data_IF_937698461152
#
_entry.id   IF_937698461152
#
_cell.length_a   1.000
_cell.length_b   1.000
_cell.length_c   1.000
_cell.angle_alpha   90.00
_cell.angle_beta   90.00
_cell.angle_gamma   90.00
#
_symmetry.space_group_name_H-M   'P 1'
#
loop_
_entity.id
_entity.type
_entity.pdbx_description
1 polymer ?
#
# COMPACT_ATOMS: atom_id res chain seq x y z
N UNK A 1 -17.53 -7.27 13.66
CA UNK A 1 -19.27 -8.06 13.71
C UNK A 1 -18.15 -9.37 13.11
N UNK A 2 -19.19 -10.55 13.45
CA UNK A 2 -19.09 -11.83 12.26
C UNK A 2 -19.24 -11.59 10.68
N UNK A 3 -18.48 -11.79 10.19
CA UNK A 3 -18.48 -12.12 8.55
C UNK A 3 -20.26 -12.20 7.94
N UNK A 4 -20.49 -11.38 7.13
CA UNK A 4 -21.23 -11.84 6.56
C UNK A 4 -22.91 -11.83 7.18
N UNK A 5 -23.00 -10.99 8.37
CA UNK A 5 -23.73 -10.86 9.50
C UNK A 5 -24.74 -9.80 8.58
N UNK A 6 -26.19 -10.11 8.81
CA UNK A 6 -27.16 -9.12 8.06
C UNK A 6 -27.02 -7.83 8.52
N UNK A 7 -27.30 -6.79 7.78
CA UNK A 7 -27.55 -4.95 7.96
C UNK A 7 -28.48 -5.23 8.82
N UNK A 8 -29.55 -5.66 9.12
CA UNK A 8 -30.87 -5.89 9.78
C UNK A 8 -29.91 -6.21 11.32
N UNK A 9 -29.63 -7.43 11.50
CA UNK A 9 -29.03 -7.70 12.90
C UNK A 9 -28.08 -6.61 13.20
N UNK A 10 -27.25 -6.19 12.67
CA UNK A 10 -25.94 -5.12 12.81
C UNK A 10 -26.85 -3.38 13.52
N UNK A 11 -27.92 -3.44 13.02
CA UNK A 11 -28.60 -2.39 13.10
C UNK A 11 -29.32 -2.76 14.37
N UNK A 12 -29.99 -3.93 14.36
CA UNK A 12 -30.47 -4.20 16.11
C UNK A 12 -29.47 -4.48 17.32
N UNK A 13 -28.26 -4.56 17.06
CA UNK A 13 -27.02 -4.86 18.16
C UNK A 13 -26.66 -3.04 18.02
N UNK A 14 -26.78 -2.12 17.58
CA UNK A 14 -26.44 -1.11 17.75
C UNK A 14 -27.73 -0.50 18.66
N UNK A 15 -28.60 -0.44 18.13
CA UNK A 15 -29.54 -0.32 19.00
C UNK A 15 -30.23 -0.84 20.54
N UNK A 16 -30.10 -1.95 20.13
CA UNK A 16 -29.48 -2.43 22.25
C UNK A 16 -28.17 -2.20 22.59
N UNK A 17 -27.08 -2.03 21.94
CA UNK A 17 -26.05 -1.27 22.31
C UNK A 17 -26.40 0.33 23.09
N UNK A 18 -26.91 1.25 22.16
CA UNK A 18 -27.60 2.63 22.47
C UNK A 18 -28.51 2.47 24.32
N UNK A 19 -29.23 1.31 23.73
CA UNK A 19 -29.85 0.99 24.97
C UNK A 19 -29.19 0.73 26.02
N UNK A 20 -28.38 -0.01 26.28
CA UNK A 20 -27.45 -0.83 27.31
C UNK A 20 -26.73 0.74 27.90
N UNK A 21 -26.38 1.42 27.09
CA UNK A 21 -25.64 2.63 27.27
C UNK A 21 -26.45 3.18 28.28
N UNK A 22 -27.22 4.30 27.49
CA UNK A 22 -28.26 4.73 28.50
C UNK A 22 -29.10 4.44 29.89
N UNK A 23 -29.07 3.00 30.23
CA UNK A 23 -29.07 2.49 31.07
C UNK A 23 -28.49 2.38 32.35
N UNK A 24 -27.08 2.82 31.86
CA UNK A 24 -25.72 2.54 32.39
C UNK A 24 -25.12 3.66 32.62
N UNK A 25 -25.29 4.69 31.88
CA UNK A 25 -24.82 6.18 31.96
C UNK A 25 -25.74 6.76 33.15
N UNK A 26 -25.10 6.76 34.43
CA UNK A 26 -25.83 8.11 35.12
C UNK A 26 -25.78 9.39 34.58
N UNK A 27 -26.36 10.25 34.69
CA UNK A 27 -26.80 11.83 34.16
C UNK A 27 -25.38 12.34 34.23
N UNK A 28 -24.36 12.07 34.50
CA UNK A 28 -23.51 12.62 34.66
C UNK A 28 -22.03 12.08 33.84
N UNK A 29 -22.06 10.77 33.46
CA UNK A 29 -21.27 10.02 32.51
C UNK A 29 -21.60 10.38 30.74
N UNK A 30 -21.50 11.49 30.50
CA UNK A 30 -21.53 11.99 28.88
C UNK A 30 -20.08 10.71 28.09
N UNK A 31 -19.48 10.29 28.46
CA UNK A 31 -18.17 9.66 28.48
C UNK A 31 -18.56 8.43 27.14
N UNK A 32 -19.47 7.77 27.62
CA UNK A 32 -19.67 6.37 26.35
C UNK A 32 -20.72 6.93 26.01
N UNK A 33 -20.25 5.73 24.34
CA UNK A 33 -20.79 6.21 23.35
C UNK A 33 -20.15 5.31 22.42
N UNK A 34 -21.23 5.28 20.79
CA UNK A 34 -20.58 4.65 19.53
C UNK A 34 -19.84 6.26 19.04
N UNK A 35 -18.86 5.86 18.76
CA UNK A 35 -18.28 7.13 17.98
C UNK A 35 -18.09 7.00 16.59
N UNK A 36 -18.42 5.77 15.76
CA UNK A 36 -18.18 5.65 14.57
C UNK A 36 -18.76 4.37 13.98
N UNK A 37 -19.97 4.25 13.42
CA UNK A 37 -20.38 2.70 12.76
C UNK A 37 -20.10 2.80 11.26
N UNK A 38 -19.50 1.71 10.75
CA UNK A 38 -18.85 1.48 9.35
C UNK A 38 -19.77 0.13 8.88
N UNK A 39 -21.12 0.35 8.64
CA UNK A 39 -21.88 -0.70 7.54
C UNK A 39 -21.36 -0.71 7.10
N UNK A 40 -20.74 -1.85 6.20
CA UNK A 40 -20.29 -2.42 5.05
C UNK A 40 -21.04 -3.13 4.05
N UNK A 41 -21.13 -2.20 3.16
CA UNK A 41 -21.87 -2.94 2.01
C UNK A 41 -21.39 -4.43 1.25
N UNK A 42 -19.86 -4.60 2.19
CA UNK A 42 -18.64 -6.27 1.44
C UNK A 42 -19.80 -6.79 2.50
N UNK A 43 -20.07 -6.94 3.12
CA UNK A 43 -20.68 -7.70 4.31
C UNK A 43 -19.67 -7.90 5.81
N UNK A 44 -18.83 -6.33 5.70
CA UNK A 44 -17.76 -7.03 6.99
C UNK A 44 -18.45 -5.31 8.00
N UNK A 45 -19.12 -5.62 9.14
CA UNK A 45 -19.83 -4.63 9.73
C UNK A 45 -18.45 -4.26 11.11
N UNK A 46 -18.58 -3.15 11.16
CA UNK A 46 -17.34 -3.00 12.78
C UNK A 46 -18.42 -1.48 13.09
N UNK A 47 -17.91 -1.19 14.29
CA UNK A 47 -18.11 0.27 14.82
C UNK A 47 -16.81 0.57 16.11
N UNK A 48 -16.48 1.90 16.58
CA UNK A 48 -15.66 2.67 17.36
C UNK A 48 -16.50 3.04 18.36
N UNK A 49 -15.93 2.89 19.46
CA UNK A 49 -16.61 3.71 20.44
C UNK A 49 -16.17 3.99 21.73
N UNK A 50 -16.57 4.40 22.56
CA UNK A 50 -16.18 4.70 24.57
C UNK A 50 -17.21 3.63 24.75
N UNK A 51 -16.50 2.36 26.20
CA UNK A 51 -17.20 2.26 27.25
C UNK A 51 -16.57 1.75 27.48
N UNK A 52 -17.30 1.10 29.25
CA UNK A 52 -16.87 0.97 30.16
C UNK A 52 -16.82 -0.60 30.28
N UNK A 53 -15.35 -1.18 30.91
CA UNK A 53 -15.66 -2.55 31.01
C UNK A 53 -16.66 -3.73 31.23
N UNK A 54 -17.49 -3.19 31.88
CA UNK A 54 -18.97 -3.74 31.61
C UNK A 54 -19.86 -3.91 31.04
N UNK A 55 -19.75 -2.40 29.77
CA UNK A 55 -20.07 -2.93 28.84
C UNK A 55 -19.53 -3.67 27.40
N UNK A 56 -18.05 -3.49 27.71
CA UNK A 56 -17.81 -4.67 26.68
C UNK A 56 -17.64 -5.65 27.07
N UNK A 57 -17.40 -5.83 28.17
CA UNK A 57 -18.16 -7.96 28.79
C UNK A 57 -19.83 -8.25 27.74
N UNK A 58 -20.60 -7.41 28.00
CA UNK A 58 -22.12 -7.26 27.46
C UNK A 58 -21.96 -7.69 25.49
N UNK A 59 -21.09 -7.09 25.19
CA UNK A 59 -20.41 -6.69 23.79
C UNK A 59 -20.23 -7.98 23.62
N UNK A 60 -19.21 -8.77 24.22
CA UNK A 60 -18.39 -9.74 23.89
C UNK A 60 -19.12 -10.80 23.67
N UNK A 61 -20.87 -10.73 24.73
CA UNK A 61 -21.18 -12.23 24.89
C UNK A 61 -22.38 -12.35 23.55
N UNK A 62 -22.57 -11.46 22.69
CA UNK A 62 -23.11 -11.00 21.61
C UNK A 62 -23.08 -12.05 20.84
N UNK A 63 -23.85 -12.94 20.28
CA UNK A 63 -23.16 -13.81 19.17
C UNK A 63 -23.29 -13.12 17.98
N UNK A 64 -23.40 -12.11 17.16
CA UNK A 64 -23.32 -11.56 16.13
C UNK A 64 -22.11 -10.95 16.64
N UNK A 65 -21.02 -10.68 17.74
CA UNK A 65 -19.69 -10.60 17.84
C UNK A 65 -18.77 -11.02 17.21
N UNK A 66 -17.64 -11.01 16.86
CA UNK A 66 -16.41 -11.71 16.47
C UNK A 66 -15.71 -11.96 17.28
N UNK A 67 -14.87 -10.63 17.55
CA UNK A 67 -13.86 -10.00 18.87
C UNK A 67 -13.86 -8.46 18.67
N UNK A 68 -13.43 -7.99 19.76
CA UNK A 68 -13.36 -6.29 20.18
C UNK A 68 -11.90 -6.58 20.66
N UNK A 69 -11.61 -5.17 20.01
CA UNK A 69 -9.79 -4.82 20.25
C UNK A 69 -9.97 -3.42 20.85
N UNK A 70 -8.83 -3.24 21.32
CA UNK A 70 -8.90 -1.76 22.09
C UNK A 70 -7.97 -1.01 21.34
N UNK A 71 -8.44 0.06 20.62
CA UNK A 71 -7.75 1.19 20.08
C UNK A 71 -6.62 1.61 20.18
N UNK A 72 -5.58 1.51 19.45
CA UNK A 72 -3.85 1.32 19.86
C UNK A 72 -3.83 2.66 18.96
N UNK A 73 -3.26 4.06 19.22
CA UNK A 73 -2.27 4.97 18.36
C UNK A 73 -0.86 4.05 18.00
N UNK A 74 -0.44 4.28 16.64
CA UNK A 74 0.36 3.97 16.10
C UNK A 74 1.19 5.47 15.89
N UNK A 75 2.45 5.51 16.55
CA UNK A 75 3.61 6.07 15.77
C UNK A 75 4.22 5.88 14.81
N UNK A 76 4.53 6.48 13.42
CA UNK A 76 5.42 6.02 12.39
C UNK A 76 6.71 7.04 12.51
N UNK A 77 7.78 5.83 12.19
CA UNK A 77 9.11 6.33 11.79
C UNK A 77 8.83 7.47 11.00
N UNK A 78 9.77 8.74 11.43
CA UNK A 78 9.72 10.15 10.69
C UNK A 78 10.16 9.84 9.36
N UNK A 79 9.28 10.24 8.26
CA UNK A 79 10.23 10.01 6.68
C UNK A 79 11.56 10.72 6.62
N UNK A 80 12.54 9.55 6.66
CA UNK A 80 13.94 10.38 6.46
C UNK A 80 14.01 9.57 4.70
N UNK A 81 14.62 10.88 4.09
CA UNK A 81 15.22 10.84 3.22
C UNK A 81 16.16 11.53 2.60
N UNK A 82 16.39 11.33 1.25
CA UNK A 82 18.00 12.28 1.43
C UNK A 82 17.34 13.11 -0.05
N UNK A 83 17.79 13.94 -0.01
CA UNK A 83 17.24 15.10 -1.12
C UNK A 83 17.82 14.90 -2.22
N UNK A 84 17.61 15.06 -3.92
CA UNK A 84 17.95 14.64 -5.25
C UNK A 84 17.58 15.64 -6.28
N UNK A 85 18.12 15.85 -6.93
CA UNK A 85 16.85 16.78 -7.82
C UNK A 85 17.60 16.46 -9.02
N UNK A 86 16.49 16.23 -10.03
CA UNK A 86 16.37 15.34 -11.76
C UNK A 86 15.35 15.76 -12.61
N UNK A 87 15.98 16.09 -13.40
CA UNK A 87 15.18 16.13 -14.43
C UNK A 87 14.48 14.77 -15.76
N UNK A 88 13.56 14.20 -15.87
CA UNK A 88 12.84 13.36 -16.44
C UNK A 88 12.13 12.96 -17.68
N UNK A 89 12.05 11.85 -18.58
CA UNK A 89 11.59 12.20 -19.99
C UNK A 89 10.22 12.42 -20.23
N UNK A 90 9.71 12.61 -21.20
CA UNK A 90 8.31 12.70 -21.53
C UNK A 90 7.70 10.90 -21.22
N UNK A 91 6.39 11.11 -21.47
CA UNK A 91 5.65 9.93 -22.02
C UNK A 91 5.33 9.33 -22.72
N UNK A 92 5.55 8.04 -23.16
CA UNK A 92 5.61 7.42 -24.33
C UNK A 92 4.10 6.68 -24.83
N UNK A 93 3.37 6.98 -25.68
CA UNK A 93 1.87 6.07 -25.74
C UNK A 93 2.34 4.29 -26.19
N UNK A 94 3.52 3.92 -25.94
CA UNK A 94 3.44 2.31 -27.02
C UNK A 94 4.29 1.21 -26.20
N UNK A 95 4.29 0.16 -26.36
CA UNK A 95 5.32 -0.61 -25.36
C UNK A 95 6.76 0.33 -25.91
N UNK A 96 7.39 0.72 -24.55
CA UNK A 96 8.22 1.85 -24.88
C UNK A 96 8.89 1.04 -23.57
N UNK A 97 10.36 1.10 -24.42
CA UNK A 97 11.43 0.65 -23.25
C UNK A 97 11.97 2.23 -22.17
N UNK A 98 11.54 2.51 -21.63
CA UNK A 98 12.43 3.76 -20.93
C UNK A 98 13.84 3.48 -20.47
N UNK A 99 14.26 4.34 -21.11
CA UNK A 99 15.87 4.28 -21.04
C UNK A 99 16.53 4.89 -19.86
N UNK A 100 17.58 4.76 -18.97
CA UNK A 100 17.82 5.41 -17.92
C UNK A 100 16.85 5.42 -17.06
N UNK A 101 16.59 4.09 -16.54
CA UNK A 101 15.66 4.40 -15.52
C UNK A 101 16.23 3.82 -13.81
N UNK A 102 15.42 4.35 -13.24
CA UNK A 102 16.05 4.04 -11.28
C UNK A 102 16.28 2.56 -11.18
N UNK A 103 17.56 1.84 -10.53
CA UNK A 103 17.80 0.23 -10.45
C UNK A 103 16.40 -0.69 -10.36
N UNK A 104 15.12 0.13 -9.32
CA UNK A 104 14.00 -0.44 -8.95
C UNK A 104 13.32 -0.40 -9.96
N UNK A 105 12.69 0.19 -10.99
CA UNK A 105 12.42 -0.18 -12.03
C UNK A 105 13.05 -1.24 -12.79
N UNK A 106 14.08 -1.35 -13.52
CA UNK A 106 15.17 -2.48 -13.97
C UNK A 106 14.61 -3.69 -12.93
N UNK A 107 14.93 -3.70 -11.73
CA UNK A 107 14.93 -4.83 -11.03
C UNK A 107 13.70 -5.71 -11.08
N UNK A 108 12.34 -5.11 -11.35
CA UNK A 108 11.58 -5.85 -11.75
C UNK A 108 10.62 -5.70 -12.82
N UNK A 109 11.65 -5.33 -14.40
CA UNK A 109 11.45 -6.28 -15.30
C UNK A 109 12.62 -7.05 -15.88
N UNK A 110 13.31 -7.33 -15.41
CA UNK A 110 14.63 -8.44 -15.23
C UNK A 110 14.74 -9.85 -14.63
N UNK A 111 15.28 -10.62 -15.49
CA UNK A 111 14.84 -12.09 -14.32
C UNK A 111 16.34 -12.58 -14.14
N UNK A 112 17.35 -12.08 -14.43
CA UNK A 112 18.39 -11.77 -13.98
C UNK A 112 19.53 -10.84 -13.31
N UNK A 113 19.82 -10.71 -11.93
CA UNK A 113 21.13 -9.85 -11.47
C UNK A 113 21.75 -9.26 -12.91
N UNK A 114 22.50 -8.31 -12.97
CA UNK A 114 23.48 -7.71 -13.87
C UNK A 114 24.69 -8.60 -13.29
N UNK A 115 25.31 -9.21 -14.72
CA UNK A 115 26.63 -10.03 -14.71
C UNK A 115 27.45 -9.28 -14.42
N UNK A 116 27.88 -8.01 -14.58
CA UNK A 116 29.06 -7.22 -14.18
C UNK A 116 28.44 -6.27 -13.45
N UNK A 117 29.22 -5.26 -12.41
CA UNK A 117 29.25 -4.50 -11.59
C UNK A 117 29.49 -3.05 -12.26
N UNK A 118 28.51 -2.80 -12.87
CA UNK A 118 27.78 -1.11 -13.71
C UNK A 118 29.19 -0.14 -12.70
N UNK A 119 29.82 0.50 -12.96
CA UNK A 119 30.67 1.50 -11.75
C UNK A 119 28.94 2.18 -11.66
N UNK A 120 28.71 2.32 -9.93
CA UNK A 120 27.56 2.87 -10.00
C UNK A 120 26.56 2.38 -9.68
N UNK A 121 26.29 0.78 -9.09
CA UNK A 121 25.59 0.22 -9.02
C UNK A 121 25.42 -0.84 -7.40
N UNK A 122 26.83 -0.87 -6.98
CA UNK A 122 26.98 -1.78 -5.74
C UNK A 122 26.84 -0.71 -4.33
N UNK A 123 27.51 0.47 -4.31
CA UNK A 123 27.56 1.48 -3.46
C UNK A 123 26.02 1.94 -3.15
N UNK A 124 25.53 1.42 -1.87
CA UNK A 124 24.04 2.47 -2.02
C UNK A 124 23.91 3.76 -1.59
N UNK A 125 24.41 4.72 -2.26
CA UNK A 125 24.43 5.91 -2.80
C UNK A 125 24.72 6.21 -3.78
N UNK A 126 23.43 6.36 -4.96
CA UNK A 126 23.50 6.90 -6.00
C UNK A 126 24.44 7.87 -6.32
N UNK A 127 25.68 7.30 -6.95
CA UNK A 127 26.94 8.10 -7.55
C UNK A 127 26.11 9.13 -8.74
N UNK A 128 26.34 10.43 -8.90
CA UNK A 128 26.46 11.23 -9.77
C UNK A 128 27.11 11.09 -11.31
N UNK A 129 26.82 10.76 -11.84
CA UNK A 129 27.92 10.44 -13.52
C UNK A 129 28.47 11.78 -13.60
N UNK A 130 29.22 11.97 -14.11
CA UNK A 130 30.64 13.93 -14.73
C UNK A 130 29.66 14.40 -15.05
N UNK A 131 28.08 14.17 -16.01
CA UNK A 131 26.76 15.02 -16.41
C UNK A 131 26.02 15.84 -14.70
N UNK A 132 26.08 15.36 -13.74
CA UNK A 132 25.48 15.22 -12.68
C UNK A 132 24.30 14.86 -13.09
N UNK A 133 23.75 13.23 -13.57
CA UNK A 133 22.81 12.28 -13.26
C UNK A 133 22.83 11.46 -12.26
N UNK A 134 21.92 11.17 -11.58
CA UNK A 134 21.88 9.86 -10.90
C UNK A 134 21.57 8.24 -11.08
N UNK A 135 21.35 8.40 -12.26
CA UNK A 135 20.81 7.59 -13.05
C UNK A 135 21.80 6.31 -13.90
N UNK A 136 22.30 5.44 -13.30
CA UNK A 136 23.37 4.13 -13.69
C UNK A 136 23.04 4.50 -15.83
N UNK A 137 23.74 5.14 -16.29
CA UNK A 137 23.80 4.51 -17.91
C UNK A 137 24.21 2.85 -17.97
N UNK A 138 22.74 2.61 -18.83
CA UNK A 138 22.80 1.03 -19.41
C UNK A 138 20.99 0.22 -19.01
N UNK A 139 20.73 1.22 -17.45
CA UNK A 139 19.54 0.48 -17.06
C UNK A 139 18.16 0.68 -17.51
N UNK A 140 17.23 -0.34 -18.12
CA UNK A 140 16.01 -0.12 -18.97
C UNK A 140 14.81 -0.48 -18.38
N UNK A 141 13.64 -0.04 -18.31
CA UNK A 141 12.48 -1.26 -17.63
C UNK A 141 11.61 -0.93 -19.12
N UNK A 142 11.41 -2.05 -19.56
CA UNK A 142 10.34 -2.11 -20.43
C UNK A 142 9.29 -2.26 -20.00
N UNK A 143 8.07 -1.41 -20.36
CA UNK A 143 6.31 -1.14 -19.75
C UNK A 143 5.86 -1.58 -21.13
N UNK A 144 4.48 -2.03 -20.98
CA UNK A 144 3.32 -2.28 -22.21
C UNK A 144 2.31 -1.05 -21.34
N UNK A 145 1.81 -0.57 -22.44
CA UNK A 145 0.37 -0.21 -22.30
C UNK A 145 -0.31 -0.55 -23.04
N UNK A 146 -1.48 -0.71 -22.99
CA UNK A 146 -2.77 -1.36 -24.02
C UNK A 146 -3.47 -0.47 -24.63
N UNK A 147 -3.27 0.94 -25.03
CA UNK A 147 -3.62 1.98 -25.18
C UNK A 147 -3.05 3.41 -25.29
N UNK A 148 -3.22 4.21 -26.03
CA UNK A 148 -2.64 5.45 -26.33
C UNK A 148 -2.33 6.25 -24.92
N UNK A 149 -0.95 6.99 -24.49
CA UNK A 149 -1.20 7.92 -23.33
C UNK A 149 -2.01 8.77 -23.00
N UNK A 150 -2.86 9.28 -24.69
CA UNK A 150 -3.60 10.39 -24.65
C UNK A 150 -5.02 9.78 -23.84
N UNK A 151 -5.08 8.64 -23.65
CA UNK A 151 -6.57 7.69 -22.81
C UNK A 151 -6.60 8.05 -21.55
N UNK A 152 -7.48 8.48 -21.10
CA UNK A 152 -7.78 8.94 -19.78
C UNK A 152 -7.32 7.46 -18.86
N UNK A 153 -6.56 7.73 -17.84
CA UNK A 153 -6.39 6.22 -16.72
C UNK A 153 -7.75 5.85 -16.46
N UNK A 154 -7.77 4.02 -16.42
CA UNK A 154 -8.74 3.78 -16.12
C UNK A 154 -8.43 2.59 -14.84
N UNK A 155 -7.09 2.84 -14.16
CA UNK A 155 -7.04 1.91 -13.54
C UNK A 155 -6.54 3.22 -12.11
N UNK A 156 -6.45 2.51 -10.78
CA UNK A 156 -6.71 3.58 -9.59
C UNK A 156 -5.92 2.76 -8.42
N UNK A 157 -4.99 3.35 -7.97
CA UNK A 157 -4.86 2.77 -7.33
C UNK A 157 -4.75 4.30 -5.44
N UNK A 158 -5.27 3.40 -4.84
CA UNK A 158 -6.11 4.02 -3.55
C UNK A 158 -4.64 3.97 -2.39
N UNK A 159 -4.19 5.16 -1.58
CA UNK A 159 -2.99 5.15 -0.97
C UNK A 159 -3.37 5.36 -0.28
N UNK A 160 -3.32 4.59 1.16
CA UNK A 160 -3.84 5.06 2.44
C UNK A 160 -2.59 5.05 3.33
N UNK A 161 -2.24 6.23 3.42
CA UNK A 161 -0.47 6.89 3.85
C UNK A 161 -1.31 7.98 4.48
N UNK A 162 -0.11 9.26 4.78
CA UNK A 162 0.26 10.70 5.03
C UNK A 162 -0.40 12.04 4.29
N UNK A 163 -1.17 11.08 3.34
CA UNK A 163 -1.68 12.47 2.06
C UNK A 163 -0.42 11.87 0.79
N UNK A 164 -1.13 12.93 -0.17
CA UNK A 164 -0.35 12.78 -1.55
C UNK A 164 -0.12 14.40 -1.91
N UNK A 165 0.66 14.92 -2.12
CA UNK A 165 1.31 16.21 -3.02
C UNK A 165 0.61 15.80 -4.39
N UNK A 166 -0.34 16.39 -4.42
CA UNK A 166 -1.33 16.35 -5.87
C UNK A 166 -1.27 17.09 -7.21
N UNK A 167 -0.37 17.75 -6.55
CA UNK A 167 -0.10 18.69 -7.57
C UNK A 167 1.45 18.84 -8.00
N UNK A 168 2.27 17.40 -8.11
CA UNK A 168 3.75 17.63 -7.98
C UNK A 168 3.37 17.17 -9.63
N UNK A 169 4.20 17.58 -10.20
CA UNK A 169 4.07 17.89 -11.60
C UNK A 169 4.25 16.59 -12.23
N UNK A 170 4.79 15.34 -11.68
CA UNK A 170 5.00 13.96 -12.20
C UNK A 170 3.92 12.86 -11.78
N UNK A 171 2.78 13.61 -11.42
CA UNK A 171 1.31 12.89 -11.61
C UNK A 171 0.76 13.44 -12.61
N UNK A 172 1.20 14.42 -13.46
CA UNK A 172 0.36 15.32 -14.12
C UNK A 172 -1.27 15.33 -14.34
N UNK A 173 -2.04 15.33 -12.92
CA UNK A 173 -3.20 15.84 -12.78
C UNK A 173 -3.77 14.53 -12.06
N UNK A 174 -2.96 13.32 -12.45
CA UNK A 174 -4.06 12.38 -12.14
C UNK A 174 -3.74 11.76 -10.63
N UNK A 175 -3.48 12.83 -9.44
CA UNK A 175 -3.71 12.24 -8.25
C UNK A 175 -4.61 13.64 -7.79
N UNK A 176 -5.20 12.51 -7.14
CA UNK A 176 -6.86 13.18 -6.33
C UNK A 176 -6.85 13.04 -4.61
N UNK A 177 -7.19 14.01 -4.15
CA UNK A 177 -7.72 13.96 -2.62
C UNK A 177 -9.10 13.40 -2.19
N UNK A 178 -8.96 12.24 -1.73
CA UNK A 178 -10.37 11.67 -1.63
C UNK A 178 -11.15 11.30 -0.36
N UNK A 179 -10.23 10.87 0.45
CA UNK A 179 -10.79 10.79 1.73
C UNK A 179 -9.30 11.11 2.92
N UNK A 180 -10.17 11.73 4.01
CA UNK A 180 -9.30 11.65 5.36
C UNK A 180 -10.23 11.54 6.41
N UNK A 181 -9.55 11.38 7.47
CA UNK A 181 -10.37 11.60 9.10
C UNK A 181 -9.93 12.95 9.42
N UNK A 182 -9.21 13.51 8.54
CA UNK A 182 -8.75 14.40 9.71
C UNK A 182 -9.39 16.01 8.82
N UNK A 183 -9.06 16.91 9.09
CA UNK A 183 -9.82 18.84 8.41
C UNK A 183 -8.82 18.62 6.98
N UNK A 184 -7.56 18.46 7.55
CA UNK A 184 -6.39 18.36 5.82
C UNK A 184 -6.41 16.92 5.28
N UNK A 185 -6.12 17.17 3.91
CA UNK A 185 -5.76 16.43 3.26
C UNK A 185 -4.13 16.17 2.76
N UNK A 186 -3.48 17.36 2.92
CA UNK A 186 -1.92 17.43 1.97
C UNK A 186 -1.13 16.45 3.50
N UNK A 187 -0.06 15.96 2.66
CA UNK A 187 0.79 15.37 2.92
C UNK A 187 2.16 15.76 4.18
N UNK A 188 1.66 15.60 5.19
CA UNK A 188 2.54 16.49 6.02
C UNK A 188 3.86 15.48 6.60
N UNK A 189 3.72 14.63 5.57
CA UNK A 189 4.92 13.28 6.43
C UNK A 189 5.93 13.63 4.93
N UNK A 190 5.69 13.57 4.05
CA UNK A 190 6.55 13.13 2.79
C UNK A 190 6.00 11.64 1.71
N UNK A 191 5.90 10.81 2.99
CA UNK A 191 5.79 9.50 2.67
C UNK A 191 4.81 9.01 1.39
N UNK A 192 3.87 9.62 2.21
CA UNK A 192 2.03 9.09 1.21
C UNK A 192 2.84 9.41 -0.72
N UNK A 193 3.57 10.49 -0.68
CA UNK A 193 3.93 11.04 -2.15
C UNK A 193 4.86 10.48 -2.28
N UNK A 194 5.88 9.87 -2.04
CA UNK A 194 7.17 9.20 -2.37
C UNK A 194 6.31 8.22 -2.72
N UNK A 195 5.82 7.00 -2.15
CA UNK A 195 4.95 6.00 -1.97
C UNK A 195 4.17 6.54 -3.42
N UNK A 196 3.25 7.15 -3.65
CA UNK A 196 2.42 7.40 -4.75
C UNK A 196 3.08 7.40 -6.08
N UNK A 197 3.82 8.18 -6.14
CA UNK A 197 5.54 8.37 -6.76
C UNK A 197 5.52 7.03 -7.40
N UNK A 198 6.12 5.80 -6.26
CA UNK A 198 6.79 4.47 -7.29
C UNK A 198 5.43 3.80 -8.01
N UNK A 199 4.28 3.90 -7.59
CA UNK A 199 3.40 3.58 -7.72
C UNK A 199 3.17 3.73 -9.37
N UNK A 200 2.83 5.19 -9.93
CA UNK A 200 2.47 5.66 -11.18
C UNK A 200 2.87 7.11 -11.46
N UNK A 201 3.95 8.08 -10.56
CA UNK A 201 4.66 8.85 -11.21
C UNK A 201 5.36 9.03 -12.83
N UNK A 202 5.23 9.54 -13.50
CA UNK A 202 5.61 9.79 -14.80
C UNK A 202 6.70 9.29 -15.29
N UNK A 203 8.40 9.62 -14.12
CA UNK A 203 9.58 9.41 -14.54
C UNK A 203 10.00 7.89 -13.55
N UNK A 204 8.91 7.66 -12.29
CA UNK A 204 9.56 6.72 -11.32
C UNK A 204 8.84 5.82 -11.37
N UNK A 205 7.28 5.59 -11.63
CA UNK A 205 6.18 4.67 -11.41
C UNK A 205 5.93 3.40 -12.40
N UNK A 206 6.23 2.62 -11.58
CA UNK A 206 5.63 0.95 -12.14
C UNK A 206 4.58 1.20 -13.28
N UNK A 207 3.39 1.97 -13.14
CA UNK A 207 2.52 2.56 -13.90
C UNK A 207 2.38 3.83 -13.93
N UNK A 208 2.85 4.18 -15.40
CA UNK A 208 2.54 5.57 -15.74
C UNK A 208 1.11 5.98 -15.68
N UNK A 209 0.55 5.05 -16.51
CA UNK A 209 -1.23 5.71 -16.30
C UNK A 209 -2.23 4.91 -15.37
N UNK A 210 -1.88 5.11 -14.52
CA UNK A 210 -3.00 5.22 -13.57
C UNK A 210 -3.55 6.43 -12.69
N UNK A 211 -4.38 6.50 -12.33
CA UNK A 211 -4.83 7.47 -11.27
C UNK A 211 -4.75 7.30 -9.57
N UNK A 212 -4.09 8.70 -8.94
CA UNK A 212 -3.80 8.28 -7.88
C UNK A 212 -4.78 9.15 -6.53
N UNK A 213 -5.14 8.00 -5.77
CA UNK A 213 -6.48 8.38 -4.82
C UNK A 213 -5.43 8.73 -3.38
N UNK A 214 -5.97 9.63 -3.11
CA UNK A 214 -4.53 10.06 -1.62
C UNK A 214 -5.69 9.71 -0.72
N UNK A 215 -5.62 8.73 0.19
CA UNK A 215 -6.44 8.27 1.47
C UNK A 215 -6.00 8.65 2.72
N UNK A 216 -6.27 9.96 3.21
CA UNK A 216 -5.13 10.22 4.80
C UNK A 216 -5.66 9.51 5.58
N UNK A 217 -4.99 9.01 6.50
CA UNK A 217 -5.05 8.05 7.75
C UNK A 217 -4.38 8.95 8.74
N UNK A 218 -2.84 9.91 8.88
CA UNK A 218 -2.27 10.15 9.34
C UNK A 218 -2.29 11.67 9.90
N UNK A 219 -1.83 11.70 11.37
CA UNK A 219 -1.91 13.42 11.50
C UNK A 219 -0.04 13.08 12.18
N UNK A 220 0.65 14.35 12.16
CA UNK A 220 2.17 14.36 13.19
C UNK A 220 2.67 12.67 12.68
N UNK A 221 2.75 12.00 12.32
CA UNK A 221 3.44 10.57 11.82
C UNK A 221 3.01 9.79 13.04
N UNK A 222 0.93 10.38 13.24
CA UNK A 222 0.60 8.71 14.02
C UNK A 222 -1.18 8.87 13.15
N UNK A 223 -1.29 7.27 13.54
CA UNK A 223 -2.62 7.37 13.21
C UNK A 223 -3.18 6.54 14.74
N UNK A 224 -4.82 6.50 14.59
CA UNK A 224 -5.24 5.43 15.66
C UNK A 224 -5.93 4.25 14.52
N UNK A 225 -5.51 2.85 15.56
CA UNK A 225 -5.72 2.31 14.42
C UNK A 225 -7.06 1.94 14.00
N UNK A 226 -8.15 2.23 14.60
CA UNK A 226 -9.92 2.06 14.41
C UNK A 226 -9.83 4.10 13.18
N UNK A 227 -8.80 4.47 12.92
CA UNK A 227 -8.61 5.75 11.64
C UNK A 227 -8.14 4.53 10.31
N UNK A 228 -7.40 3.83 10.41
CA UNK A 228 -6.93 3.04 9.64
C UNK A 228 -7.79 1.76 8.83
N UNK A 229 -8.65 1.62 9.69
CA UNK A 229 -10.06 0.87 9.82
C UNK A 229 -10.87 1.48 9.47
N UNK A 230 -11.54 2.27 9.40
CA UNK A 230 -12.18 3.59 8.82
C UNK A 230 -11.85 3.92 7.28
N UNK A 231 -10.39 4.25 6.79
CA UNK A 231 -10.12 4.41 5.27
C UNK A 231 -10.13 3.10 5.23
N UNK A 232 -9.84 1.96 5.59
CA UNK A 232 -9.92 0.45 4.55
C UNK A 232 -11.92 0.26 4.22
N UNK A 233 -12.63 0.71 5.08
CA UNK A 233 -13.83 0.36 5.13
C UNK A 233 -14.22 1.44 4.16
N UNK A 234 -13.80 3.02 3.88
CA UNK A 234 -14.33 4.18 3.03
C UNK A 234 -13.72 3.64 1.85
N UNK A 235 -12.65 2.92 1.98
CA UNK A 235 -11.85 2.98 0.18
C UNK A 235 -12.51 1.65 -0.40
N UNK A 236 -13.16 0.74 0.17
CA UNK A 236 -13.87 -0.41 -0.01
C UNK A 236 -14.84 -0.24 -0.98
N UNK A 237 -15.89 0.39 -0.17
CA UNK A 237 -17.00 0.92 -0.23
C UNK A 237 -16.88 2.08 -1.53
N UNK A 238 -15.58 2.77 -1.53
CA UNK A 238 -15.80 4.08 -2.56
C UNK A 238 -15.76 3.18 -4.33
N UNK A 239 -14.84 1.90 -4.15
CA UNK A 239 -14.21 1.37 -4.73
C UNK A 239 -15.48 0.19 -5.64
N UNK A 240 -16.74 -0.15 -4.50
CA UNK A 240 -17.83 -0.98 -4.82
C UNK A 240 -18.89 0.58 -5.65
N UNK A 241 -19.15 1.56 -5.13
CA UNK A 241 -19.91 2.41 -5.46
C UNK A 241 -19.78 2.70 -7.15
N UNK A 242 -18.16 3.20 -7.21
CA UNK A 242 -17.94 3.49 -8.52
C UNK A 242 -17.69 2.28 -9.43
N UNK A 243 -18.02 1.37 -9.14
CA UNK A 243 -17.54 -0.26 -9.94
C UNK A 243 -16.44 -0.42 -10.47
N UNK A 244 -15.11 -0.11 -9.62
CA UNK A 244 -13.75 0.05 -9.78
C UNK A 244 -12.95 -1.89 -9.35
N UNK A 245 -13.91 -2.30 -8.99
CA UNK A 245 -12.89 -3.74 -8.15
C UNK A 245 -12.21 -4.42 -9.61
N UNK A 246 -12.38 -4.04 -10.98
CA UNK A 246 -11.74 -4.79 -11.76
C UNK A 246 -10.43 -3.53 -12.11
N UNK A 247 -10.49 -2.18 -11.41
CA UNK A 247 -9.00 -1.17 -11.89
C UNK A 247 -8.66 -0.82 -10.81
N UNK A 248 -9.21 -1.11 -9.47
CA UNK A 248 -8.65 -0.77 -8.27
C UNK A 248 -7.90 -1.68 -7.55
N UNK A 249 -6.28 -1.23 -7.21
CA UNK A 249 -5.94 -1.80 -5.66
C UNK A 249 -5.65 -0.85 -4.83
N UNK A 250 -5.72 -1.45 -3.67
CA UNK A 250 -5.22 -0.51 -2.36
C UNK A 250 -3.82 -1.11 -1.81
N UNK A 251 -2.54 0.16 -1.40
CA UNK A 251 -1.68 0.05 -1.39
C UNK A 251 -1.62 0.78 0.37
N UNK A 252 -1.14 0.24 1.51
CA UNK A 252 -0.89 0.52 2.52
C UNK A 252 0.29 0.12 2.50
N UNK A 253 1.59 1.34 2.83
CA UNK A 253 2.56 1.28 2.92
C UNK A 253 3.00 1.62 4.94
N UNK A 254 1.85 1.72 5.59
CA UNK A 254 2.21 1.55 6.99
C UNK A 254 1.93 0.13 7.93
N UNK A 255 3.14 0.42 8.82
CA UNK A 255 2.17 -1.10 9.55
C UNK A 255 2.16 -0.44 11.27
N UNK A 256 0.95 -1.18 11.72
CA UNK A 256 0.96 -1.20 12.84
C UNK A 256 1.30 -1.99 13.68
N UNK A 257 0.89 -2.33 15.37
CA UNK A 257 1.17 -3.78 15.99
C UNK A 257 -0.02 -4.62 15.31
N UNK A 258 0.13 -5.69 15.08
CA UNK A 258 -0.86 -6.90 15.29
C UNK A 258 -2.66 -6.25 15.73
N UNK A 259 -2.95 -6.65 14.74
CA UNK A 259 -4.06 -5.98 14.54
C UNK A 259 -5.48 -6.60 14.08
N UNK A 260 -6.42 -8.19 14.77
CA UNK A 260 -6.94 -8.76 13.94
C UNK A 260 -8.15 -8.08 13.43
N UNK A 261 -8.60 -7.55 13.94
CA UNK A 261 -10.40 -6.30 12.90
C UNK A 261 -9.17 -5.72 11.71
N UNK A 262 -8.13 -5.16 11.19
CA UNK A 262 -7.81 -4.68 10.31
C UNK A 262 -7.58 -5.75 9.11
N UNK A 263 -7.18 -6.29 10.12
CA UNK A 263 -6.64 -8.10 8.86
C UNK A 263 -7.80 -8.70 8.66
N UNK A 264 -8.91 -8.50 9.69
CA UNK A 264 -10.55 -8.89 9.01
C UNK A 264 -11.25 -7.95 8.14
N UNK A 265 -11.20 -6.84 7.91
CA UNK A 265 -11.49 -5.74 6.57
C UNK A 265 -10.87 -6.19 5.37
N UNK A 266 -9.45 -6.03 5.58
CA UNK A 266 -8.97 -6.41 4.35
C UNK A 266 -9.07 -8.22 3.45
N UNK A 267 -8.80 -9.24 4.53
CA UNK A 267 -9.34 -10.33 3.95
C UNK A 267 -10.53 -10.20 3.65
N UNK A 268 -11.83 -9.68 4.11
CA UNK A 268 -13.24 -9.65 3.75
C UNK A 268 -13.26 -8.90 2.42
N UNK A 269 -12.53 -8.03 2.17
CA UNK A 269 -12.77 -7.41 0.95
C UNK A 269 -12.00 -8.09 -0.05
N UNK A 270 -11.24 -9.12 0.40
CA UNK A 270 -10.65 -9.90 -1.10
C UNK A 270 -11.66 -11.28 -0.99
N UNK A 271 -12.09 -11.55 -0.12
CA UNK A 271 -13.28 -12.93 -0.05
C UNK A 271 -14.54 -12.73 -0.69
N UNK A 272 -14.91 -11.59 -0.58
CA UNK A 272 -16.31 -11.41 -0.70
C UNK A 272 -16.38 -10.15 -1.93
N UNK A 273 -15.60 -9.73 -2.64
CA UNK A 273 -15.64 -8.49 -3.56
C UNK A 273 -14.19 -8.27 -4.63
N UNK A 274 -13.70 -8.98 -4.46
CA UNK A 274 -12.26 -9.63 -5.07
C UNK A 274 -11.14 -7.88 -5.58
N UNK A 275 -11.60 -7.74 -4.19
CA UNK A 275 -10.45 -6.16 -3.91
C UNK A 275 -9.00 -6.40 -3.51
N UNK A 276 -8.40 -6.33 -4.14
CA UNK A 276 -7.03 -6.64 -3.73
C UNK A 276 -6.25 -5.59 -2.84
N UNK A 277 -5.55 -5.86 -1.95
CA UNK A 277 -4.50 -4.83 -1.19
C UNK A 277 -3.09 -5.09 -1.30
N UNK A 278 -2.02 -4.35 -1.30
CA UNK A 278 -0.88 -4.53 -1.18
C UNK A 278 -0.11 -3.94 -0.05
N UNK A 279 0.22 -4.44 0.75
CA UNK A 279 1.11 -3.96 2.08
C UNK A 279 2.85 -4.47 2.34
N UNK A 280 2.90 -3.23 3.11
CA UNK A 280 4.67 -3.29 3.59
C UNK A 280 4.54 -4.58 4.69
N UNK A 281 5.43 -5.56 4.63
CA UNK A 281 5.77 -6.58 5.54
C UNK A 281 6.37 -5.93 6.80
N UNK A 282 6.70 -4.47 6.61
CA UNK A 282 7.72 -3.96 8.37
C UNK A 282 9.21 -4.37 7.84
N UNK A 283 9.37 -3.00 8.83
CA UNK A 283 10.85 -3.10 9.08
C UNK A 283 11.75 -3.03 10.06
N UNK A 284 10.93 -3.92 10.98
CA UNK A 284 11.94 -4.76 11.91
C UNK A 284 12.76 -5.37 12.29
N UNK A 285 12.65 -6.57 11.50
CA UNK A 285 13.47 -7.58 11.04
C UNK A 285 13.17 -8.98 11.70
N UNK A 286 11.43 -8.41 11.54
CA UNK A 286 10.96 -9.46 12.80
C UNK A 286 10.21 -10.71 11.53
N UNK A 287 9.63 -11.34 12.36
CA UNK A 287 7.93 -12.31 11.83
C UNK A 287 7.38 -10.77 10.86
N UNK A 288 6.60 -11.13 9.86
CA UNK A 288 5.38 -10.37 9.25
C UNK A 288 4.20 -10.48 9.91
N UNK A 289 4.22 -12.08 10.48
CA UNK A 289 3.01 -12.56 11.15
C UNK A 289 2.33 -11.51 12.66
N UNK A 290 3.66 -11.12 13.01
CA UNK A 290 3.03 -10.27 14.14
C UNK A 290 2.84 -8.90 14.06
N UNK A 291 3.07 -8.45 12.59
CA UNK A 291 2.31 -7.64 12.52
C UNK A 291 1.22 -7.01 11.89
N UNK A 292 0.51 -5.90 11.71
CA UNK A 292 -0.93 -5.61 10.67
C UNK A 292 -0.23 -4.47 9.57
N UNK A 293 -1.03 -4.31 8.65
CA UNK A 293 -1.65 -5.44 8.03
C UNK A 293 -0.60 -6.66 7.25
N UNK A 294 0.54 -6.52 7.59
CA UNK A 294 1.40 -7.56 6.76
C UNK A 294 1.44 -8.99 7.24
N UNK A 295 0.19 -9.37 8.48
CA UNK A 295 -0.16 -10.37 8.39
C UNK A 295 -1.55 -10.87 7.89
N UNK A 296 -2.23 -10.27 7.33
CA UNK A 296 -3.30 -10.28 6.80
C UNK A 296 -3.31 -11.72 5.89
N UNK A 297 -3.54 -12.46 5.53
CA UNK A 297 -3.48 -13.99 4.37
C UNK A 297 -3.95 -13.49 3.46
N UNK A 298 -4.98 -12.71 2.64
CA UNK A 298 -5.66 -12.32 1.61
C UNK A 298 -4.61 -11.25 1.06
N UNK A 299 -3.89 -10.47 1.52
CA UNK A 299 -3.14 -9.16 1.12
C UNK A 299 -2.14 -10.25 0.45
N UNK A 300 -1.23 -8.91 -0.35
CA UNK A 300 -0.09 -9.83 -0.74
C UNK A 300 1.25 -8.12 0.18
N UNK A 301 1.65 -9.55 1.07
CA UNK A 301 2.97 -8.82 1.82
C UNK A 301 3.71 -8.78 1.13
N UNK A 302 4.72 -7.59 1.05
CA UNK A 302 5.98 -7.13 0.45
C UNK A 302 6.96 -6.86 1.16
N UNK A 303 8.10 -8.05 1.11
CA UNK A 303 9.22 -8.07 1.43
C UNK A 303 10.25 -6.92 0.61
N UNK A 304 11.46 -6.28 1.18
CA UNK A 304 12.21 -5.36 0.76
C UNK A 304 13.96 -6.22 0.37
N UNK A 305 14.41 -6.03 -1.04
CA UNK A 305 15.65 -5.86 -1.47
C UNK A 305 16.39 -4.98 -1.40
N UNK A 306 17.69 -4.66 -1.94
CA UNK A 306 18.53 -3.88 -2.09
C UNK A 306 19.14 -4.04 -3.62
N UNK A 307 19.60 -3.50 -4.32
CA UNK A 307 20.24 -3.20 -5.59
C UNK A 307 21.01 -4.33 -6.17
N UNK A 308 21.90 -5.14 -5.32
CA UNK A 308 22.18 -6.45 -5.13
C UNK A 308 21.15 -7.89 -5.26
N UNK A 309 20.12 -7.50 -5.34
CA UNK A 309 19.22 -8.40 -4.84
C UNK A 309 18.97 -9.28 -3.88
N UNK A 310 19.66 -8.87 -2.45
CA UNK A 310 19.93 -9.45 -1.27
C UNK A 310 18.12 -8.67 -0.48
N UNK A 311 17.85 -9.79 0.51
CA UNK A 311 17.13 -9.19 1.40
C UNK A 311 17.67 -8.12 2.33
N UNK A 312 17.14 -7.25 2.27
CA UNK A 312 16.91 -5.85 3.70
C UNK A 312 17.25 -6.48 4.36
N UNK A 313 18.01 -6.38 5.55
CA UNK A 313 17.90 -7.12 6.83
C UNK A 313 16.82 -6.66 8.14
N UNK A 314 16.65 -5.27 7.57
CA UNK A 314 15.37 -4.67 8.12
C UNK A 314 13.77 -5.36 7.80
N UNK A 315 13.95 -5.82 6.81
CA UNK A 315 12.82 -6.34 6.17
C UNK A 315 12.54 -7.70 7.02
N UNK A 316 10.99 -7.67 7.30
CA UNK A 316 10.18 -8.28 8.14
C UNK A 316 10.01 -9.66 6.65
N UNK A 317 10.04 -10.90 7.78
CA UNK A 317 10.51 -11.78 7.28
C UNK A 317 9.16 -13.19 7.17
N UNK A 318 8.73 -14.30 6.91
CA UNK A 318 8.41 -15.37 7.14
C UNK A 318 7.11 -15.82 6.10
N UNK A 319 6.28 -16.42 6.02
CA UNK A 319 5.09 -17.31 5.90
C UNK A 319 3.98 -15.97 5.55
N UNK A 320 3.91 -14.94 6.06
CA UNK A 320 3.54 -14.25 5.66
C UNK A 320 3.27 -13.34 4.35
N UNK A 321 4.76 -12.70 4.38
CA UNK A 321 5.57 -12.06 3.08
C UNK A 321 5.29 -13.59 1.72
N UNK A 322 4.05 -12.54 0.67
CA UNK A 322 3.93 -13.34 -0.66
C UNK A 322 5.14 -13.01 -1.53
N UNK A 323 6.02 -11.73 -1.57
CA UNK A 323 7.05 -11.68 -2.70
C UNK A 323 8.14 -10.80 -1.94
N UNK A 324 8.99 -10.19 -2.66
CA UNK A 324 9.97 -9.32 -2.64
C UNK A 324 10.10 -8.20 -3.55
N UNK A 325 10.27 -6.84 -3.34
CA UNK A 325 10.01 -5.56 -4.39
C UNK A 325 11.44 -5.05 -4.20
N UNK A 326 12.11 -3.91 -4.68
CA UNK A 326 12.89 -3.03 -4.54
C UNK A 326 12.64 -2.27 -3.17
N UNK A 327 13.43 -2.44 -2.40
CA UNK A 327 12.81 -1.43 -1.04
C UNK A 327 13.74 -0.27 -0.29
N UNK A 328 15.10 -0.71 -1.12
CA UNK A 328 16.18 0.27 -0.54
C UNK A 328 17.02 1.35 -1.38
N UNK A 329 16.95 2.45 -1.19
CA UNK A 329 17.24 3.19 -1.71
C UNK A 329 16.67 3.79 -2.99
N UNK A 330 15.78 3.86 -2.66
CA UNK A 330 14.35 4.15 -3.80
C UNK A 330 14.42 5.71 -3.81
N UNK A 331 14.60 6.06 -5.44
CA UNK A 331 14.22 7.33 -5.70
C UNK A 331 12.87 7.53 -5.99
N UNK A 332 12.47 8.44 -5.48
CA UNK A 332 11.06 8.81 -6.11
C UNK A 332 10.60 10.58 -5.99
N UNK A 333 9.37 10.79 -6.01
CA UNK A 333 8.88 12.33 -5.42
C UNK A 333 8.89 12.77 -3.85
N UNK A 334 9.28 14.13 -3.96
CA UNK A 334 9.51 14.47 -2.85
C UNK A 334 7.79 15.42 -2.23
N UNK A 335 7.44 15.60 -1.06
CA UNK A 335 6.51 16.39 -0.96
C UNK A 335 6.86 18.16 -0.63
N UNK A 336 8.31 18.18 -1.17
CA UNK A 336 8.65 19.65 -0.44
C UNK A 336 8.76 20.57 -1.55
N UNK A 337 8.66 20.41 -3.06
CA UNK A 337 8.11 21.06 -4.22
C UNK A 337 7.25 20.58 -5.12
N UNK A 338 6.68 20.62 -6.34
CA UNK A 338 5.86 20.45 -7.64
C UNK A 338 7.03 19.46 -8.44
N UNK A 339 8.60 19.60 -8.17
CA UNK A 339 9.30 18.86 -8.63
C UNK A 339 10.44 18.20 -8.46
N UNK A 340 10.64 18.63 -6.31
CA UNK A 340 10.93 17.38 -5.68
C UNK A 340 11.53 16.06 -5.89
N UNK A 341 12.94 15.73 -5.52
CA UNK A 341 12.61 13.88 -5.67
C UNK A 341 13.41 13.93 -4.41
N UNK A 342 13.40 12.63 -3.95
CA UNK A 342 14.15 12.13 -2.80
C UNK A 342 14.17 10.83 -2.55
N UNK A 343 15.10 9.71 -2.11
CA UNK A 343 15.65 8.69 -1.82
C UNK A 343 15.45 8.44 -0.47
N UNK A 344 14.56 6.99 -0.42
CA UNK A 344 14.10 6.36 0.88
C UNK A 344 14.02 5.08 0.93
N UNK A 345 14.13 4.28 1.98
CA UNK A 345 14.57 3.13 2.36
C UNK A 345 13.34 1.84 2.95
N UNK A 346 12.54 1.35 2.91
CA UNK A 346 11.55 0.39 3.57
C UNK A 346 10.72 -0.49 2.73
N UNK A 347 10.54 -1.58 3.61
CA UNK A 347 9.23 -2.52 2.82
C UNK A 347 7.86 -1.28 2.64
N UNK A 348 7.59 -0.19 2.72
CA UNK A 348 7.09 0.62 2.50
C UNK A 348 7.27 1.43 1.13
N UNK A 349 8.61 1.32 0.23
CA UNK A 349 8.68 1.85 -0.82
C UNK A 349 8.79 0.21 -1.61
N UNK A 350 9.05 -1.41 -1.25
CA UNK A 350 8.72 -2.40 -2.10
C UNK A 350 7.26 -2.39 -2.43
N UNK A 351 6.23 -2.30 -1.20
CA UNK A 351 4.79 -2.34 -1.65
C UNK A 351 4.52 -1.69 -2.99
N UNK A 352 5.03 -0.69 -2.98
CA UNK A 352 4.03 -0.27 -4.04
C UNK A 352 5.14 -0.42 -5.85
N UNK A 353 5.81 -0.87 -5.64
CA UNK A 353 6.20 -1.86 -6.79
C UNK A 353 5.19 -2.41 -7.19
N UNK A 354 4.81 -3.69 -6.51
CA UNK A 354 3.93 -4.33 -6.26
C UNK A 354 2.33 -3.99 -6.36
N UNK A 355 2.19 -2.46 -5.73
CA UNK A 355 0.73 -2.16 -6.19
C UNK A 355 0.87 -1.84 -7.77
N UNK A 356 1.67 -1.08 -8.29
CA UNK A 356 2.15 -0.60 -9.73
C UNK A 356 1.75 -2.08 -10.48
N UNK A 357 2.43 -3.08 -10.78
CA UNK A 357 2.55 -4.44 -11.10
C UNK A 357 0.82 -4.83 -10.89
N UNK A 358 0.06 -5.16 -10.22
CA UNK A 358 -1.08 -5.79 -9.71
C UNK A 358 -1.96 -4.80 -10.95
N UNK A 359 -1.91 -3.30 -11.15
CA UNK A 359 -2.46 -2.61 -11.70
C UNK A 359 -2.36 -3.02 -13.30
N UNK A 360 -0.48 -3.05 -13.72
CA UNK A 360 -0.38 -4.11 -14.73
C UNK A 360 -0.65 -4.99 -15.10
N UNK A 361 -0.70 -5.72 -14.17
CA UNK A 361 -1.55 -7.14 -14.27
C UNK A 361 -3.10 -6.99 -14.80
N UNK A 362 -3.74 -6.01 -14.47
CA UNK A 362 -4.97 -5.91 -14.94
C UNK A 362 -5.25 -5.08 -16.29
N UNK A 363 -4.20 -3.96 -16.72
CA UNK A 363 -4.18 -3.17 -17.71
C UNK A 363 -3.64 -4.00 -19.01
N UNK A 364 -2.62 -4.53 -18.66
CA UNK A 364 -1.94 -5.33 -19.75
C UNK A 364 -2.07 -7.18 -20.45
N UNK A 365 -2.80 -7.48 -19.08
CA UNK A 365 -2.53 -8.92 -19.15
C UNK A 365 -4.44 -9.49 -18.91
N UNK A 366 -5.34 -8.40 -18.76
CA UNK A 366 -6.48 -8.90 -18.10
C UNK A 366 -6.32 -9.49 -16.77
N UNK A 367 -5.91 -9.52 -15.84
CA UNK A 367 -5.88 -10.23 -14.83
C UNK A 367 -7.00 -9.59 -13.70
N UNK A 368 -7.48 -10.59 -13.10
CA UNK A 368 -8.91 -10.04 -12.45
C UNK A 368 -8.62 -10.25 -11.04
N UNK A 369 -9.13 -10.10 -10.09
CA UNK A 369 -9.64 -10.66 -8.51
C UNK A 369 -8.59 -11.60 -7.97
N UNK A 370 -8.99 -12.65 -7.16
CA UNK A 370 -8.25 -13.87 -6.97
C UNK A 370 -6.73 -14.56 -7.74
N UNK A 371 -7.18 -14.24 -9.35
CA UNK A 371 -5.86 -14.58 -10.13
C UNK A 371 -5.02 -13.52 -10.37
N UNK A 372 -5.24 -12.65 -10.05
CA UNK A 372 -3.93 -11.43 -9.84
C UNK A 372 -2.98 -11.99 -8.64
N UNK A 373 -2.81 -12.48 -7.67
CA UNK A 373 -1.88 -12.61 -6.52
C UNK A 373 -1.10 -14.13 -7.08
N UNK A 374 -1.83 -14.68 -7.65
CA UNK A 374 -1.94 -15.99 -8.55
C UNK A 374 -0.41 -15.28 -9.55
N UNK A 375 -0.95 -14.89 -10.55
CA UNK A 375 -0.49 -13.92 -11.64
C UNK A 375 0.85 -13.67 -10.99
N UNK A 376 1.06 -12.82 -10.27
CA UNK A 376 2.19 -11.99 -10.02
C UNK A 376 3.48 -13.12 -9.41
N UNK A 377 2.72 -14.22 -8.78
CA UNK A 377 3.40 -15.62 -8.19
C UNK A 377 4.01 -15.90 -8.79
N UNK A 378 3.34 -16.45 -9.78
CA UNK A 378 4.08 -17.36 -10.68
C UNK A 378 5.18 -16.72 -11.86
N UNK A 379 4.72 -15.25 -12.23
CA UNK A 379 5.58 -14.49 -13.07
C UNK A 379 6.70 -13.42 -12.12
N UNK A 380 6.56 -13.91 -11.08
CA UNK A 380 7.87 -13.60 -10.04
C UNK A 380 9.11 -14.46 -10.81
N UNK A 381 10.13 -13.58 -10.71
CA UNK A 381 11.71 -13.71 -10.99
C UNK A 381 11.87 -14.80 -9.74
N UNK A 382 12.31 -16.24 -9.91
CA UNK A 382 12.19 -17.53 -8.77
C UNK A 382 14.01 -17.23 -8.99
N UNK A 383 14.46 -17.62 -6.94
CA UNK A 383 15.44 -18.06 -6.85
C UNK A 383 16.41 -17.40 -6.88
N UNK A 384 16.46 -15.87 -7.25
CA UNK A 384 17.32 -15.20 -7.72
C UNK A 384 17.70 -14.32 -6.18
N UNK A 385 17.01 -13.94 -5.50
CA UNK A 385 17.14 -13.15 -4.24
C UNK A 385 18.39 -13.96 -3.17
N UNK A 386 18.93 -13.33 -3.13
CA UNK A 386 20.31 -13.27 -2.26
C UNK A 386 20.12 -13.13 -0.65
N UNK A 387 20.72 -13.67 0.36
CA UNK A 387 20.87 -13.46 1.81
C UNK A 387 19.85 -14.76 2.37
N UNK A 388 19.81 -13.96 3.37
CA UNK A 388 18.85 -15.25 4.27
C UNK A 388 17.14 -14.84 4.56
N UNK A 389 16.83 -15.73 3.53
CA UNK A 389 14.97 -15.49 3.44
C UNK A 389 14.03 -15.69 4.63
N UNK A 390 14.68 -16.25 5.82
CA UNK A 390 14.11 -16.53 6.76
C UNK A 390 12.94 -16.93 6.68
N UNK A 391 12.48 -17.80 5.72
CA UNK A 391 11.51 -18.86 5.86
C UNK A 391 10.10 -18.11 4.71
N UNK A 392 10.26 -16.48 3.92
CA UNK A 392 9.68 -16.24 2.98
C UNK A 392 10.11 -16.92 1.73
N UNK A 393 9.28 -16.64 0.66
CA UNK A 393 9.32 -17.16 -0.42
C UNK A 393 10.55 -16.37 -1.32
N UNK A 394 11.34 -17.10 -1.98
CA UNK A 394 12.48 -16.45 -3.07
C UNK A 394 11.50 -15.98 -4.18
N UNK A 395 11.22 -15.42 -3.96
CA UNK A 395 10.06 -15.06 -5.05
C UNK A 395 10.32 -12.97 -5.71
N UNK A 396 10.91 -12.47 -6.91
CA UNK A 396 11.27 -11.08 -7.04
C UNK A 396 9.72 -10.51 -7.45
N UNK A 397 9.11 -9.96 -7.65
CA UNK A 397 8.01 -8.78 -8.51
C UNK A 397 8.94 -8.58 -9.54
N UNK A 398 7.97 -9.11 -10.63
CA UNK A 398 8.21 -8.78 -12.18
C UNK A 398 7.01 -8.07 -12.93
N UNK A 399 7.18 -7.30 -13.83
CA UNK A 399 6.41 -7.15 -14.73
C UNK A 399 6.03 -8.15 -16.49
N UNK A 400 6.29 -9.14 -16.26
CA UNK A 400 6.51 -10.25 -17.19
C UNK A 400 6.45 -9.75 -18.78
N UNK A 401 7.18 -8.66 -18.97
CA UNK A 401 7.45 -8.14 -19.99
C UNK A 401 8.88 -8.55 -20.42
N UNK A 402 9.15 -9.42 -21.08
CA UNK A 402 10.99 -9.92 -20.97
C UNK A 402 11.00 -9.19 -22.14
N UNK A 403 12.48 -8.83 -21.97
CA UNK A 403 12.45 -7.60 -23.49
C UNK A 403 13.39 -8.92 -24.91
N UNK A 404 12.34 -8.45 -25.49
CA UNK A 404 12.07 -9.10 -26.45
C UNK A 404 14.17 -9.23 -27.01
#
# INVERSE_FOLDING_TARGET
>A
MKDGLNPKLFREHLEWLEDIIDKRSRARDNEFRVLQSYPGHSGFHSYVGVFSSRIIEDIRLRQEVASVEEDQIVRFPKFVAEEVSQSLTKRTPHLTTQQKVPWNLWAISHRHAPTSLIPGFINDKYHLDSSGGLLPSGLSYTYKYLSDAEAEPDTYAYVIDTGIRTSHEEFEGRAEHVWTCWETYEDDSGHGTHVAGIIASKSYGVVKNARLLSVKVTKDNAAWTSQVLGAIHWTVNDILEKNRTKSAVINISQGIAFSGVVNAAINNAFLTRDIITVVAAGNQGIDASERSPGSAEHAITVGSIDSSWRVAETSNFGKSVSIFAPGRNILSLSKESDSATVVSSGTSMAAPHVAGLVLNAMTVWGKRGGGLKAFLLETATKGQIKGNLRGSPNLLANNNIDSI
#
